data_IF_632703006090
#
_entry.id   IF_632703006090
#
_cell.length_a   1.000
_cell.length_b   1.000
_cell.length_c   1.000
_cell.angle_alpha   90.00
_cell.angle_beta   90.00
_cell.angle_gamma   90.00
#
_symmetry.space_group_name_H-M   'P 1'
#
loop_
_entity.id
_entity.type
_entity.pdbx_description
1 polymer ?
#
# COMPACT_ATOMS: atom_id res chain seq x y z
N UNK A 1 -25.58 5.32 1.37
CA UNK A 1 -23.73 4.45 1.75
C UNK A 1 -24.26 5.19 2.61
N UNK A 2 -24.07 4.19 4.91
CA UNK A 2 -23.82 5.18 5.58
C UNK A 2 -22.07 4.91 5.51
N UNK A 3 -21.59 6.74 5.92
CA UNK A 3 -20.01 6.65 6.12
C UNK A 3 -20.33 6.23 6.99
N UNK A 4 -18.38 5.78 7.38
CA UNK A 4 -17.92 5.15 8.63
C UNK A 4 -17.50 6.32 9.29
N UNK A 5 -17.78 7.20 9.95
CA UNK A 5 -16.87 8.04 11.17
C UNK A 5 -15.57 7.28 11.92
N UNK A 6 -15.00 7.67 11.21
CA UNK A 6 -13.83 6.96 12.69
C UNK A 6 -13.41 8.07 14.27
N UNK A 7 -14.27 7.42 15.12
CA UNK A 7 -14.01 8.29 16.53
C UNK A 7 -13.12 8.10 17.05
N UNK A 8 -12.22 6.60 16.36
CA UNK A 8 -10.84 6.43 17.02
C UNK A 8 -9.51 6.36 16.45
N UNK A 9 -8.65 6.36 16.52
CA UNK A 9 -7.17 6.43 14.88
C UNK A 9 -7.54 5.20 15.01
N UNK A 10 -7.56 4.61 13.29
CA UNK A 10 -7.63 3.14 13.04
C UNK A 10 -6.19 2.49 13.13
N UNK A 11 -5.47 3.16 13.39
CA UNK A 11 -3.84 2.25 14.16
C UNK A 11 -3.64 2.21 15.18
N UNK A 12 -3.55 2.84 16.07
CA UNK A 12 -3.44 2.90 17.24
C UNK A 12 -4.59 2.86 18.40
N UNK A 13 -5.73 2.74 18.15
CA UNK A 13 -7.26 2.78 18.39
C UNK A 13 -7.28 3.87 19.73
N UNK A 14 -6.48 4.86 19.52
CA UNK A 14 -6.42 6.18 20.29
C UNK A 14 -7.66 6.95 20.12
N UNK A 15 -8.37 7.71 21.07
CA UNK A 15 -9.46 7.96 21.31
C UNK A 15 -9.58 9.67 21.83
N UNK A 16 -8.18 10.19 21.84
CA UNK A 16 -8.37 11.59 23.06
C UNK A 16 -8.00 12.46 22.11
N UNK A 17 -8.72 13.02 22.32
CA UNK A 17 -9.24 14.26 21.58
C UNK A 17 -8.54 15.34 20.98
N UNK A 18 -7.30 15.51 22.21
CA UNK A 18 -6.28 16.29 22.31
C UNK A 18 -5.10 15.76 21.78
N UNK A 19 -4.85 14.31 21.35
CA UNK A 19 -4.09 14.18 20.55
C UNK A 19 -4.06 13.70 19.16
N UNK A 20 -5.73 14.27 18.55
CA UNK A 20 -5.76 14.27 17.61
C UNK A 20 -5.49 16.15 16.43
N UNK A 21 -5.17 16.52 15.69
CA UNK A 21 -5.68 17.46 15.12
C UNK A 21 -5.90 17.06 13.56
N UNK A 22 -6.76 18.65 13.51
CA UNK A 22 -7.15 18.89 11.74
C UNK A 22 -6.09 18.62 11.34
N UNK A 23 -5.79 18.31 9.95
CA UNK A 23 -4.68 18.68 8.88
C UNK A 23 -4.90 19.57 8.02
N UNK A 24 -5.82 18.98 7.16
CA UNK A 24 -5.97 19.43 5.83
C UNK A 24 -7.56 19.31 5.58
N UNK A 25 -8.41 19.34 4.40
CA UNK A 25 -9.82 19.19 4.08
C UNK A 25 -9.21 18.21 2.85
N UNK A 26 -9.71 17.23 2.57
CA UNK A 26 -9.39 16.33 0.93
C UNK A 26 -10.95 15.84 0.23
N UNK A 27 -11.30 16.82 -0.44
CA UNK A 27 -13.00 16.37 -1.03
C UNK A 27 -14.15 16.57 -0.36
N UNK A 28 -14.04 17.21 1.09
CA UNK A 28 -14.83 16.91 2.19
C UNK A 28 -15.09 16.05 3.06
N UNK A 29 -13.55 16.04 3.17
CA UNK A 29 -13.23 14.85 4.36
C UNK A 29 -12.00 15.52 4.91
N UNK A 30 -12.35 15.26 6.10
CA UNK A 30 -11.41 15.68 7.21
C UNK A 30 -9.83 14.74 7.68
N UNK A 31 -8.72 15.26 6.80
CA UNK A 31 -7.53 14.61 7.29
C UNK A 31 -7.23 14.68 9.20
N UNK A 32 -7.05 13.61 9.71
CA UNK A 32 -6.70 13.59 11.40
C UNK A 32 -5.54 13.51 11.54
N UNK A 33 -4.20 13.72 12.26
CA UNK A 33 -2.78 13.51 12.42
C UNK A 33 -3.27 13.41 13.84
N UNK A 34 -2.83 12.14 13.98
CA UNK A 34 -3.02 11.55 15.70
C UNK A 34 -1.45 11.50 16.16
N UNK A 35 -1.09 12.84 17.08
CA UNK A 35 0.04 12.55 17.82
C UNK A 35 0.69 11.55 18.52
N UNK A 36 0.00 10.38 18.55
CA UNK A 36 0.35 9.18 19.86
C UNK A 36 1.20 8.01 19.04
N UNK A 37 0.58 8.15 17.99
CA UNK A 37 1.53 7.09 17.10
C UNK A 37 2.14 7.43 15.59
N UNK A 38 2.12 8.93 15.08
CA UNK A 38 2.24 9.78 14.51
C UNK A 38 1.95 9.21 13.04
N UNK A 39 0.37 9.28 12.72
CA UNK A 39 -0.22 8.77 11.74
C UNK A 39 -1.15 9.93 11.57
N UNK A 40 -1.36 9.88 9.93
CA UNK A 40 -2.59 10.96 9.37
C UNK A 40 -3.53 9.55 8.30
N UNK A 41 -4.49 10.31 9.24
CA UNK A 41 -5.68 9.07 8.71
C UNK A 41 -6.93 10.00 7.97
N UNK A 42 -7.88 9.47 7.21
CA UNK A 42 -9.21 10.02 6.75
C UNK A 42 -10.24 9.81 8.14
N UNK A 43 -10.55 11.07 8.23
CA UNK A 43 -11.92 10.61 9.65
C UNK A 43 -13.39 10.03 9.20
N UNK A 44 -13.46 10.09 8.31
CA UNK A 44 -14.42 8.84 7.27
C UNK A 44 -13.79 8.72 5.98
N UNK A 45 -14.66 7.61 5.45
CA UNK A 45 -14.39 7.16 4.24
C UNK A 45 -14.64 8.48 2.94
N UNK A 46 -13.67 8.52 2.00
CA UNK A 46 -14.05 9.52 0.80
C UNK A 46 -14.70 9.27 -0.02
N UNK A 47 -15.79 10.21 0.06
CA UNK A 47 -16.78 10.25 -1.41
C UNK A 47 -16.53 9.47 -2.80
N UNK A 48 -15.24 9.94 -3.17
CA UNK A 48 -14.82 9.06 -4.23
C UNK A 48 -13.50 7.80 -3.86
N UNK A 49 -13.79 6.95 -3.74
CA UNK A 49 -12.70 5.67 -3.40
C UNK A 49 -11.70 5.40 -4.84
N UNK A 50 -10.75 5.24 -4.78
CA UNK A 50 -9.70 4.81 -5.76
C UNK A 50 -10.09 3.46 -6.40
N UNK A 51 -10.84 3.13 -7.50
CA UNK A 51 -10.77 2.00 -8.52
C UNK A 51 -9.44 1.50 -8.48
N UNK A 52 -9.89 0.35 -7.64
CA UNK A 52 -7.97 -0.65 -8.03
C UNK A 52 -8.62 -1.95 -8.88
N UNK A 53 -9.09 -1.28 -10.50
CA UNK A 53 -9.19 -1.97 -11.08
C UNK A 53 -8.04 -2.26 -12.51
N UNK A 54 -8.21 -3.13 -13.69
CA UNK A 54 -7.15 -3.35 -14.57
C UNK A 54 -6.35 -2.34 -15.04
N UNK A 55 -7.41 -0.98 -15.43
CA UNK A 55 -6.92 0.23 -15.96
C UNK A 55 -6.48 1.20 -14.76
N UNK A 56 -6.59 1.30 -13.72
CA UNK A 56 -5.74 1.53 -12.62
C UNK A 56 -4.27 0.99 -13.02
N UNK A 57 -3.95 -0.36 -13.04
CA UNK A 57 -3.05 -0.60 -13.08
C UNK A 57 -2.03 -0.97 -14.33
N UNK A 58 -3.15 -0.49 -15.62
CA UNK A 58 -1.85 -0.16 -16.79
C UNK A 58 -1.20 0.80 -16.99
N UNK A 59 -0.85 2.39 -15.64
CA UNK A 59 -0.19 2.92 -15.54
C UNK A 59 1.33 2.61 -15.04
N UNK A 60 1.24 1.48 -14.30
CA UNK A 60 2.64 0.87 -13.57
C UNK A 60 3.60 0.82 -14.81
N UNK A 61 3.33 0.87 -15.71
CA UNK A 61 4.45 0.25 -17.45
C UNK A 61 5.31 1.34 -17.78
N UNK A 62 5.30 2.63 -17.02
CA UNK A 62 5.72 3.73 -16.89
C UNK A 62 7.92 3.37 -16.95
N UNK A 63 8.41 4.29 -18.26
CA UNK A 63 9.55 3.98 -17.37
C UNK A 63 10.32 3.91 -16.12
N UNK A 64 10.01 5.25 -15.41
CA UNK A 64 10.50 5.31 -14.06
C UNK A 64 9.46 4.28 -13.05
N UNK A 65 8.59 3.75 -13.02
CA UNK A 65 7.72 2.81 -12.11
C UNK A 65 8.46 1.42 -12.62
N UNK A 66 8.58 0.90 -13.59
CA UNK A 66 9.58 -0.13 -13.94
C UNK A 66 11.21 -0.26 -13.38
N UNK A 67 11.47 1.40 -13.35
CA UNK A 67 13.04 1.32 -12.53
C UNK A 67 12.59 1.39 -11.30
N UNK A 68 11.61 1.89 -10.53
CA UNK A 68 11.52 1.77 -9.23
C UNK A 68 11.51 -0.03 -8.76
N UNK A 69 10.11 -0.41 -9.35
CA UNK A 69 10.18 -1.80 -9.07
C UNK A 69 11.45 -2.83 -9.01
N UNK A 70 12.45 -2.52 -10.31
CA UNK A 70 13.93 -2.73 -10.25
C UNK A 70 14.99 -2.77 -9.13
N UNK A 71 14.76 -1.20 -8.39
CA UNK A 71 15.42 -1.19 -7.83
C UNK A 71 15.02 -1.94 -6.06
N UNK A 72 13.44 -1.94 -5.96
CA UNK A 72 13.20 -2.59 -5.11
C UNK A 72 13.23 -4.31 -5.06
N UNK A 73 12.69 -4.87 -5.91
CA UNK A 73 13.64 -6.33 -6.40
C UNK A 73 14.94 -6.37 -5.93
N UNK A 74 16.01 -6.10 -6.48
CA UNK A 74 17.09 -5.90 -5.93
C UNK A 74 17.60 -5.84 -4.77
N UNK A 75 16.85 -5.00 -3.87
CA UNK A 75 17.36 -4.18 -2.66
C UNK A 75 16.51 -5.77 -1.89
N UNK A 76 15.60 -5.91 -2.20
CA UNK A 76 14.53 -7.24 -1.47
C UNK A 76 15.82 -8.69 -1.65
N UNK A 77 15.96 -8.96 -3.17
CA UNK A 77 16.97 -10.11 -3.27
C UNK A 77 17.98 -10.09 -2.29
N UNK A 78 18.92 -8.68 -2.35
CA UNK A 78 20.00 -8.59 -1.24
C UNK A 78 19.87 -9.12 0.03
N UNK A 79 18.82 -8.34 1.00
CA UNK A 79 18.11 -8.69 2.13
C UNK A 79 17.90 -10.12 2.54
N UNK A 80 16.99 -10.58 1.09
CA UNK A 80 16.84 -12.72 1.13
C UNK A 80 18.36 -13.04 1.56
N UNK A 81 19.06 -12.86 0.52
CA UNK A 81 20.27 -13.35 0.41
C UNK A 81 21.37 -13.70 1.67
N UNK A 82 21.32 -12.27 2.09
CA UNK A 82 22.14 -11.85 3.61
C UNK A 82 21.38 -12.62 5.10
N UNK A 83 19.92 -12.57 4.97
CA UNK A 83 19.44 -12.76 5.99
C UNK A 83 18.34 -13.74 6.28
N UNK A 84 17.81 -14.23 5.27
CA UNK A 84 16.40 -14.86 5.43
C UNK A 84 16.15 -16.02 4.70
N UNK A 85 17.77 -16.39 4.06
CA UNK A 85 17.89 -17.89 3.49
C UNK A 85 16.34 -18.24 2.71
N UNK A 86 16.31 -17.67 1.39
CA UNK A 86 15.26 -18.30 0.82
C UNK A 86 13.82 -18.45 0.89
N UNK A 87 13.59 -16.64 1.36
CA UNK A 87 12.32 -16.64 2.17
C UNK A 87 10.96 -16.78 0.67
N UNK A 88 10.07 -17.32 1.24
CA UNK A 88 8.74 -16.77 0.57
C UNK A 88 8.21 -15.48 0.42
N UNK A 89 7.50 -14.73 -0.51
CA UNK A 89 7.72 -13.56 -0.62
C UNK A 89 6.47 -12.95 -1.07
N UNK A 90 5.66 -12.34 -0.46
CA UNK A 90 3.88 -12.21 -0.45
C UNK A 90 3.95 -10.63 -0.84
N UNK A 91 3.62 -10.21 -1.76
CA UNK A 91 3.29 -8.84 -2.34
C UNK A 91 1.44 -8.59 -2.06
N UNK A 92 1.25 -7.45 -1.68
CA UNK A 92 -0.09 -7.20 -1.53
C UNK A 92 -0.55 -6.42 -2.12
N UNK A 93 -1.29 -6.02 -3.36
CA UNK A 93 -1.38 -5.22 -3.79
C UNK A 93 -0.41 -5.21 -5.45
N UNK A 94 -0.67 -5.88 -5.84
CA UNK A 94 0.96 -6.24 -6.54
C UNK A 94 0.41 -5.61 -8.04
N UNK A 95 -0.58 -5.34 -8.22
CA UNK A 95 -0.84 -4.55 -9.30
C UNK A 95 -0.84 -5.40 -10.96
N UNK A 96 0.60 -4.54 -11.02
CA UNK A 96 0.50 -6.21 -12.83
C UNK A 96 1.75 -6.98 -12.50
N UNK A 97 1.56 -6.86 -11.20
CA UNK A 97 2.67 -8.15 -11.24
C UNK A 97 4.40 -7.74 -11.35
N UNK A 98 4.90 -6.50 -11.86
CA UNK A 98 6.09 -6.52 -12.26
C UNK A 98 7.49 -6.59 -11.25
N UNK A 99 7.36 -6.07 -9.89
CA UNK A 99 8.29 -6.61 -8.79
C UNK A 99 8.02 -8.13 -8.46
N UNK A 100 7.00 -8.80 -8.85
CA UNK A 100 6.99 -10.00 -7.89
C UNK A 100 7.68 -11.35 -9.32
N UNK A 101 7.61 -10.37 -10.84
CA UNK A 101 7.94 -11.39 -11.87
C UNK A 101 9.80 -11.34 -11.96
N UNK A 102 10.24 -10.08 -11.30
CA UNK A 102 11.39 -9.51 -11.33
C UNK A 102 12.01 -10.16 -10.48
N UNK A 103 11.10 -10.50 -9.16
CA UNK A 103 11.49 -11.22 -8.02
C UNK A 103 12.13 -12.84 -8.20
N UNK A 104 11.27 -13.34 -9.02
CA UNK A 104 11.11 -14.47 -9.52
C UNK A 104 12.24 -14.83 -10.34
N UNK A 105 12.36 -13.85 -11.40
CA UNK A 105 13.91 -13.82 -12.27
C UNK A 105 14.90 -13.50 -11.44
N UNK A 106 15.20 -13.41 -10.05
CA UNK A 106 16.51 -13.04 -9.67
C UNK A 106 16.70 -14.67 -8.72
N UNK A 107 15.58 -15.66 -8.99
CA UNK A 107 15.49 -16.80 -8.06
C UNK A 107 15.06 -16.71 -6.72
N UNK A 108 14.02 -15.99 -6.46
CA UNK A 108 12.92 -15.71 -4.94
C UNK A 108 11.84 -16.35 -5.53
N UNK A 109 11.48 -17.04 -4.34
CA UNK A 109 9.79 -17.44 -4.19
C UNK A 109 8.85 -16.66 -3.94
N UNK A 110 8.62 -15.77 -5.00
CA UNK A 110 7.08 -14.30 -4.50
C UNK A 110 5.96 -15.05 -5.33
N UNK A 111 5.12 -14.31 -4.88
CA UNK A 111 3.90 -14.49 -5.17
C UNK A 111 3.13 -12.60 -4.94
N UNK A 112 2.06 -12.67 -5.30
CA UNK A 112 1.32 -11.18 -5.80
C UNK A 112 -0.45 -11.93 -5.40
N UNK A 113 -1.08 -11.07 -4.73
CA UNK A 113 -2.36 -10.70 -4.43
C UNK A 113 -2.77 -9.19 -4.60
N UNK A 114 -4.05 -9.50 -5.35
CA UNK A 114 -4.65 -7.96 -5.59
C UNK A 114 -6.17 -8.33 -5.71
N UNK A 115 -6.64 -7.30 -5.56
CA UNK A 115 -8.13 -6.71 -5.57
C UNK A 115 -8.98 -7.38 -6.45
N UNK A 116 -8.11 -7.18 -7.63
CA UNK A 116 -8.36 -7.57 -9.16
C UNK A 116 -8.26 -9.05 -9.06
N UNK A 117 -9.34 -9.88 -9.09
CA UNK A 117 -8.24 -11.37 -9.27
C UNK A 117 -7.47 -11.97 -10.39
N UNK A 118 -7.92 -11.01 -11.60
CA UNK A 118 -7.05 -10.88 -13.19
C UNK A 118 -5.84 -10.70 -12.81
N UNK A 119 -5.41 -10.12 -12.01
CA UNK A 119 -3.77 -9.70 -11.67
C UNK A 119 -3.46 -10.41 -10.20
N UNK A 120 -4.02 -11.08 -9.76
CA UNK A 120 -3.06 -11.91 -8.83
C UNK A 120 -2.09 -12.93 -9.67
N UNK A 121 -0.99 -13.16 -9.08
CA UNK A 121 0.41 -13.52 -9.96
C UNK A 121 1.32 -14.71 -9.37
#
# INVERSE_FOLDING_TARGET
>A
MNSIIYRQCPVCHNAISESMEWVEDVEGVKRIYCKRCDTIYFDHKPPRQPVYDINYNKHFFRPGDIRKAGIMAAKLAELCQKKWKRPNILEAGAGNGLTVMLLRAMGLNAFGIDLDEKLSV
#
